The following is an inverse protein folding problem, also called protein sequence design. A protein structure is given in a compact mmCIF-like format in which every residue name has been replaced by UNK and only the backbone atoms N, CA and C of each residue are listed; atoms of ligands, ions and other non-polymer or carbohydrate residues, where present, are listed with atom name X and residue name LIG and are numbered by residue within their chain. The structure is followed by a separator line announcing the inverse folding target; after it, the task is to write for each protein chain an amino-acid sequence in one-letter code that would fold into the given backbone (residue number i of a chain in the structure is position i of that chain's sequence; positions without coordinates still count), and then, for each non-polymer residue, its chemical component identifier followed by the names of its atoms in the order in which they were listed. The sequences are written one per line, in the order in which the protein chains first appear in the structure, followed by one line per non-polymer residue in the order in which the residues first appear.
data_IF_589867416418
#
_entry.id   IF_589867416418
#
_cell.length_a   1.000
_cell.length_b   1.000
_cell.length_c   1.000
_cell.angle_alpha   90.00
_cell.angle_beta   90.00
_cell.angle_gamma   90.00
#
_symmetry.space_group_name_H-M   'P 1'
#
loop_
_entity.id
_entity.type
_entity.pdbx_description
1 polymer ?
#
# COMPACT_ATOMS: atom_id res chain seq x y z
N UNK A 1 17.21 7.91 -6.76
CA UNK A 1 15.51 8.28 -6.57
C UNK A 1 14.94 7.98 -7.82
N UNK A 2 13.60 7.66 -8.01
CA UNK A 2 12.83 7.87 -9.29
C UNK A 2 13.12 9.73 -9.32
N UNK A 3 13.17 10.32 -10.25
CA UNK A 3 13.26 11.33 -10.53
C UNK A 3 11.87 11.74 -11.58
N UNK A 4 11.34 10.97 -11.88
CA UNK A 4 10.27 11.14 -12.46
C UNK A 4 9.02 10.96 -11.62
N UNK A 5 8.25 11.50 -11.10
CA UNK A 5 6.94 11.92 -10.40
C UNK A 5 6.02 11.06 -10.79
N UNK A 6 5.60 11.02 -12.14
CA UNK A 6 4.77 10.81 -12.41
C UNK A 6 4.69 8.97 -12.29
N UNK A 7 5.58 8.41 -13.20
CA UNK A 7 5.88 7.15 -13.04
C UNK A 7 5.85 6.47 -11.48
N UNK A 8 6.68 7.34 -10.29
CA UNK A 8 6.13 7.24 -9.00
C UNK A 8 4.73 6.93 -8.83
N UNK A 9 3.52 7.77 -8.92
CA UNK A 9 2.05 7.76 -8.84
C UNK A 9 1.60 6.10 -9.72
N UNK A 10 2.29 6.40 -10.90
CA UNK A 10 1.38 4.98 -11.58
C UNK A 10 1.71 3.77 -10.90
N UNK A 11 2.96 3.86 -10.68
CA UNK A 11 3.17 2.22 -9.79
C UNK A 11 2.34 2.22 -8.45
N UNK A 12 1.97 3.52 -7.92
CA UNK A 12 1.51 3.73 -6.67
C UNK A 12 0.27 3.40 -6.97
N UNK A 13 -0.60 3.62 -7.95
CA UNK A 13 -1.68 3.27 -7.86
C UNK A 13 -1.60 2.20 -8.62
N UNK A 14 -0.94 1.43 -9.57
CA UNK A 14 -1.38 -0.16 -10.01
C UNK A 14 -0.74 -0.88 -9.35
N UNK A 15 -0.21 -0.62 -7.61
CA UNK A 15 0.34 -1.89 -6.39
C UNK A 15 -0.73 -1.55 -5.79
N UNK A 16 -1.67 -0.31 -5.53
CA UNK A 16 -2.78 0.07 -4.88
C UNK A 16 -3.92 -1.43 -5.45
N UNK A 17 -4.24 -1.12 -7.06
CA UNK A 17 -5.54 -1.66 -7.45
C UNK A 17 -4.70 -2.99 -7.06
N UNK A 18 -3.71 -3.02 -7.58
CA UNK A 18 -3.57 -4.95 -7.38
C UNK A 18 -3.81 -5.34 -5.84
N UNK A 19 -3.32 -4.95 -5.04
CA UNK A 19 -3.36 -5.19 -3.57
C UNK A 19 -4.98 -5.26 -3.41
N UNK A 20 -5.93 -4.19 -3.53
CA UNK A 20 -7.37 -3.44 -3.33
C UNK A 20 -7.97 -5.04 -3.66
N UNK A 21 -7.53 -5.83 -5.44
CA UNK A 21 -8.39 -6.86 -5.63
C UNK A 21 -7.93 -7.81 -5.06
N UNK A 22 -6.89 -8.22 -4.51
CA UNK A 22 -6.44 -9.30 -3.73
C UNK A 22 -6.96 -9.34 -2.19
N UNK A 23 -6.69 -8.34 -1.49
CA UNK A 23 -7.24 -8.39 0.05
C UNK A 23 -8.41 -7.27 0.41
N UNK A 24 -9.64 -7.09 -0.71
CA UNK A 24 -10.21 -5.74 -0.85
C UNK A 24 -9.95 -3.95 -0.12
N UNK A 25 -10.79 -3.41 -0.09
CA UNK A 25 -10.78 -2.35 0.48
C UNK A 25 -11.20 -1.28 -0.36
N UNK A 26 -10.77 0.50 0.24
CA UNK A 26 -11.10 1.23 -0.41
C UNK A 26 -10.13 2.23 -0.48
N UNK A 27 -9.78 2.73 -1.66
CA UNK A 27 -8.80 4.32 -1.58
C UNK A 27 -9.65 5.71 -0.49
N UNK A 28 -8.94 5.67 0.15
CA UNK A 28 -8.94 6.79 1.31
C UNK A 28 -7.66 7.88 0.98
N UNK A 29 -7.67 8.72 1.07
CA UNK A 29 -7.10 10.50 1.93
C UNK A 29 -6.87 10.97 3.47
N UNK A 30 -6.32 10.90 4.46
CA UNK A 30 -6.60 11.38 5.46
C UNK A 30 -6.27 13.15 5.42
N UNK A 31 -7.23 14.28 5.09
CA UNK A 31 -7.12 15.67 4.84
C UNK A 31 -7.60 15.98 5.96
N UNK A 32 -7.98 15.50 6.84
CA UNK A 32 -8.60 16.39 8.38
C UNK A 32 -7.38 16.14 9.62
N UNK A 33 -6.78 14.78 10.02
CA UNK A 33 -6.07 14.75 10.66
C UNK A 33 -4.13 14.91 10.36
N UNK A 34 -4.00 15.67 10.59
CA UNK A 34 -2.00 16.29 10.56
C UNK A 34 -1.32 15.49 11.34
N UNK A 35 -1.83 14.66 12.61
CA UNK A 35 -1.20 13.81 13.32
C UNK A 35 -1.12 12.40 12.61
N UNK A 36 -1.74 12.13 11.90
CA UNK A 36 -2.18 10.66 11.26
C UNK A 36 -0.52 10.69 10.30
N UNK A 37 0.56 9.56 10.76
CA UNK A 37 1.24 8.95 9.83
C UNK A 37 1.05 9.27 8.28
N UNK A 38 -0.28 8.87 8.01
CA UNK A 38 -0.34 9.08 6.10
C UNK A 38 -1.19 10.14 6.05
N UNK A 39 -1.15 11.53 6.53
CA UNK A 39 -1.52 12.64 6.42
C UNK A 39 -1.58 12.99 4.37
N UNK A 40 -2.22 13.22 3.97
CA UNK A 40 -2.07 13.68 2.75
C UNK A 40 -1.38 13.05 1.70
N UNK A 41 -1.18 11.53 1.98
CA UNK A 41 -1.03 10.29 1.52
C UNK A 41 -2.67 9.27 0.77
N UNK A 42 -2.34 9.02 -0.40
CA UNK A 42 -3.43 7.73 -1.05
C UNK A 42 -2.57 6.54 -0.43
N UNK A 43 -4.00 6.23 0.70
CA UNK A 43 -3.88 4.77 0.89
C UNK A 43 -4.94 3.76 0.77
N UNK A 44 -4.74 2.52 0.98
CA UNK A 44 -6.14 1.62 0.65
C UNK A 44 -6.36 1.40 2.84
N UNK A 45 -7.90 1.28 2.74
CA UNK A 45 -8.27 0.79 4.01
C UNK A 45 -8.77 0.34 3.87
N UNK A 46 -9.67 -0.47 4.93
CA UNK A 46 -10.94 -1.38 5.24
C UNK A 46 -11.27 -1.68 6.45
N UNK A 47 -12.68 -1.87 6.67
CA UNK A 47 -13.41 -2.60 7.94
C UNK A 47 -12.86 -3.51 8.11
N UNK A 48 -12.56 -4.48 7.22
CA UNK A 48 -11.98 -5.81 7.05
C UNK A 48 -10.36 -5.45 7.10
N UNK A 49 -9.81 -4.85 7.32
CA UNK A 49 -7.78 -4.81 7.71
C UNK A 49 -7.81 -5.06 8.82
N UNK A 50 -7.10 -5.93 9.50
CA UNK A 50 -6.39 -6.16 10.73
C UNK A 50 -4.87 -5.57 10.75
N UNK A 51 -5.03 -4.97 11.94
CA UNK A 51 -3.73 -4.79 12.47
C UNK A 51 -3.61 -3.15 12.11
N UNK A 52 -2.55 -3.18 11.07
CA UNK A 52 -2.33 -1.62 10.37
C UNK A 52 -3.48 -1.78 9.16
N UNK A 53 -4.52 -0.41 9.93
CA UNK A 53 -5.39 -0.15 9.31
C UNK A 53 -5.34 0.89 7.71
N UNK A 54 -3.80 1.18 7.46
CA UNK A 54 -3.84 1.79 5.67
C UNK A 54 -2.59 1.08 5.67
N UNK A 55 -2.97 0.76 3.76
CA UNK A 55 -1.78 0.21 2.88
C UNK A 55 -1.07 1.36 2.41
N UNK A 56 -0.22 1.54 2.37
CA UNK A 56 0.74 2.75 1.61
C UNK A 56 1.21 2.40 0.32
N UNK A 57 0.79 2.09 -0.66
CA UNK A 57 1.30 1.43 -1.95
C UNK A 57 2.77 2.61 -2.07
N UNK A 58 2.24 3.73 -2.01
CA UNK A 58 3.78 4.68 -2.73
C UNK A 58 4.93 4.17 -1.70
N UNK A 59 4.66 3.79 -0.60
CA UNK A 59 5.82 3.43 0.39
C UNK A 59 5.98 1.80 -0.22
N UNK A 60 5.20 0.76 -0.53
CA UNK A 60 5.74 -0.14 -0.77
C UNK A 60 6.39 0.11 -2.31
N UNK A 61 5.91 0.90 -3.11
CA UNK A 61 6.72 1.22 -4.65
C UNK A 61 8.21 1.63 -4.06
N UNK A 62 8.43 2.29 -3.57
CA UNK A 62 9.90 3.16 -2.99
C UNK A 62 10.33 2.32 -2.79
N UNK A 63 10.15 1.25 -1.28
CA UNK A 63 10.09 0.18 -0.74
C UNK A 63 11.36 -0.71 -1.80
N UNK A 64 10.89 -1.13 -2.86
CA UNK A 64 10.98 -2.09 -3.94
C UNK A 64 12.27 -1.20 -4.75
N UNK A 65 11.46 0.03 -5.29
CA UNK A 65 13.09 0.50 -6.11
C UNK A 65 14.31 0.80 -5.21
N UNK A 66 14.05 0.98 -4.26
CA UNK A 66 15.52 1.06 -3.17
C UNK A 66 16.25 -0.44 -3.17
N UNK A 67 15.37 -1.55 -2.81
CA UNK A 67 15.49 -2.88 -2.42
C UNK A 67 16.40 -3.78 -3.48
N UNK A 68 15.98 -3.00 -5.08
CA UNK A 68 16.01 -3.99 -6.07
C UNK A 68 16.10 -5.63 -6.30
N UNK A 69 14.67 -5.59 -5.54
CA UNK A 69 14.74 -7.24 -5.47
C UNK A 69 13.31 -7.22 -5.52
N UNK A 70 13.62 -8.45 -7.45
CA UNK A 70 12.49 -8.78 -7.74
C UNK A 70 10.88 -9.20 -7.28
N UNK A 71 11.27 -10.16 -5.93
CA UNK A 71 10.23 -10.83 -5.35
C UNK A 71 9.47 -10.15 -4.06
N UNK A 72 10.03 -8.85 -4.12
CA UNK A 72 10.05 -7.99 -2.58
C UNK A 72 8.47 -7.44 -2.90
N UNK A 73 7.89 -7.49 -4.20
CA UNK A 73 6.11 -6.57 -3.96
C UNK A 73 5.76 -7.75 -3.58
N UNK A 74 5.85 -9.32 -3.98
CA UNK A 74 4.70 -9.89 -3.88
C UNK A 74 4.48 -10.54 -2.36
N UNK A 75 6.22 -10.50 -2.18
CA UNK A 75 6.46 -10.90 -0.48
C UNK A 75 5.53 -10.12 0.54
N UNK A 76 5.11 -8.76 0.17
CA UNK A 76 4.44 -8.05 0.69
C UNK A 76 3.34 -8.33 0.72
N UNK A 77 2.52 -8.65 -0.77
CA UNK A 77 1.02 -8.89 -1.20
C UNK A 77 0.74 -10.13 -0.52
N UNK A 78 1.74 -11.09 -0.23
CA UNK A 78 1.21 -12.48 0.26
C UNK A 78 1.24 -12.60 1.91
N UNK A 79 1.95 -11.73 2.58
CA UNK A 79 1.26 -11.22 3.85
C UNK A 79 0.96 -10.56 4.14
N UNK A 80 0.52 -9.50 3.66
CA UNK A 80 -0.78 -9.33 3.75
C UNK A 80 -2.46 -9.82 3.64
N UNK A 81 -2.30 -10.59 2.61
CA UNK A 81 -3.45 -11.74 2.26
C UNK A 81 -3.16 -13.03 3.60
N UNK A 82 -1.97 -13.63 4.05
CA UNK A 82 -2.27 -14.79 4.83
C UNK A 82 -2.56 -13.91 6.16
N UNK A 83 -1.99 -12.65 6.50
CA UNK A 83 -2.09 -11.85 7.84
C UNK A 83 -4.18 -11.54 7.98
N UNK A 84 -4.60 -11.19 6.80
CA UNK A 84 -6.00 -10.99 6.49
C UNK A 84 -6.57 -12.43 6.62
N UNK A 85 -6.15 -13.63 6.90
CA UNK A 85 -6.94 -14.45 6.76
C UNK A 85 -6.39 -15.53 8.23
N UNK A 86 -5.48 -15.51 8.49
CA UNK A 86 -5.03 -16.43 10.21
C UNK A 86 -5.83 -15.39 11.21
N UNK A 87 -6.45 -14.64 10.67
CA UNK A 87 -7.41 -14.02 11.65
C UNK A 87 -8.67 -14.21 12.19
N UNK A 88 -9.07 -14.79 10.99
CA UNK A 88 -10.48 -15.38 10.81
C UNK A 88 -10.73 -16.93 11.45
#
# INVERSE_FOLDING_TARGET
MINDVKTLDYLTVYIGETFRKHIGGKWYIDLKNKKNAYYSMLVLTGSKYRGELYKAPMTYATACINRKKGDYISTILRNCIEYQEKAR
#
